data_IF_315601912333
#
_entry.id   IF_315601912333
#
_cell.length_a   1.000
_cell.length_b   1.000
_cell.length_c   1.000
_cell.angle_alpha   90.00
_cell.angle_beta   90.00
_cell.angle_gamma   90.00
#
_symmetry.space_group_name_H-M   'P 1'
#
loop_
_entity.id
_entity.type
_entity.pdbx_description
1 polymer ?
#
# COMPACT_ATOMS: atom_id res chain seq x y z
N UNK A 1 10.86 15.76 -49.66
CA UNK A 1 10.30 15.18 -48.84
C UNK A 1 9.16 16.04 -47.71
N UNK A 2 7.81 15.59 -48.19
CA UNK A 2 7.08 16.57 -47.61
C UNK A 2 6.85 16.70 -46.41
N UNK A 3 6.28 17.85 -45.44
CA UNK A 3 6.36 18.08 -43.72
C UNK A 3 5.02 16.96 -43.38
N UNK A 4 4.37 16.80 -44.20
CA UNK A 4 2.78 15.87 -43.62
C UNK A 4 4.08 14.46 -43.30
N UNK A 5 4.68 13.84 -44.40
CA UNK A 5 5.45 12.45 -43.93
C UNK A 5 6.31 12.40 -42.61
N UNK A 6 7.02 13.86 -42.70
CA UNK A 6 7.83 14.05 -41.52
C UNK A 6 7.21 13.79 -40.39
N UNK A 7 5.78 14.32 -40.03
CA UNK A 7 4.72 14.68 -38.96
C UNK A 7 4.29 12.54 -38.93
N UNK A 8 4.21 12.29 -40.02
CA UNK A 8 3.81 10.86 -39.82
C UNK A 8 4.87 9.93 -39.23
N UNK A 9 6.35 10.14 -39.38
CA UNK A 9 7.23 9.67 -38.91
C UNK A 9 7.62 9.90 -37.47
N UNK A 10 7.55 11.20 -37.47
CA UNK A 10 7.20 11.40 -35.78
C UNK A 10 6.46 10.83 -34.92
N UNK A 11 5.23 10.99 -35.33
CA UNK A 11 4.12 10.30 -34.97
C UNK A 11 4.29 8.85 -34.63
N UNK A 12 5.05 8.00 -35.72
CA UNK A 12 5.49 6.33 -35.92
C UNK A 12 6.41 6.39 -34.71
N UNK A 13 7.57 7.27 -34.35
CA UNK A 13 8.72 7.34 -33.29
C UNK A 13 7.83 7.38 -32.26
N UNK A 14 7.65 8.24 -32.01
CA UNK A 14 6.71 8.78 -30.62
C UNK A 14 6.14 7.29 -30.02
N UNK A 15 5.67 6.48 -30.82
CA UNK A 15 4.84 5.23 -30.58
C UNK A 15 5.75 4.30 -30.26
N UNK A 16 7.04 3.90 -30.51
CA UNK A 16 7.85 3.14 -30.61
C UNK A 16 9.19 3.62 -29.74
N UNK A 17 9.08 4.94 -29.05
CA UNK A 17 9.45 4.93 -27.77
C UNK A 17 8.48 4.92 -26.56
N UNK A 18 7.10 5.10 -26.27
CA UNK A 18 6.31 4.19 -25.70
C UNK A 18 6.77 2.79 -25.35
N UNK A 19 7.56 1.96 -26.35
CA UNK A 19 7.66 0.20 -25.35
C UNK A 19 8.59 0.58 -25.17
N UNK A 20 10.12 1.87 -24.99
CA UNK A 20 10.90 1.83 -24.62
C UNK A 20 10.89 2.41 -22.83
N UNK A 21 9.66 2.79 -22.67
CA UNK A 21 9.76 3.89 -21.36
C UNK A 21 9.27 2.44 -20.65
N UNK A 22 9.85 2.69 -19.17
CA UNK A 22 9.82 1.89 -18.25
C UNK A 22 8.65 2.13 -16.91
N UNK A 23 8.57 3.72 -16.98
CA UNK A 23 7.47 3.99 -16.26
C UNK A 23 6.33 4.14 -16.60
N UNK A 24 5.00 4.52 -15.97
CA UNK A 24 4.11 4.05 -16.19
C UNK A 24 3.24 5.47 -17.02
N UNK A 25 3.79 6.72 -16.26
CA UNK A 25 3.15 8.34 -16.20
C UNK A 25 4.04 8.39 -17.58
N UNK A 26 5.35 8.64 -18.14
CA UNK A 26 5.99 9.34 -19.42
C UNK A 26 5.22 8.23 -20.21
N UNK A 27 4.83 6.57 -20.01
CA UNK A 27 4.44 6.04 -20.92
C UNK A 27 3.02 6.55 -21.65
N UNK A 28 2.25 7.42 -20.71
CA UNK A 28 0.92 7.88 -21.15
C UNK A 28 0.80 8.99 -21.58
N UNK A 29 1.41 9.97 -20.93
CA UNK A 29 1.74 10.86 -21.80
C UNK A 29 2.72 10.92 -23.04
N UNK A 30 3.26 9.90 -23.57
CA UNK A 30 3.96 9.71 -24.87
C UNK A 30 3.06 9.11 -25.56
N UNK A 31 2.05 8.68 -25.25
CA UNK A 31 0.81 7.37 -26.01
C UNK A 31 -0.31 8.92 -26.20
N UNK A 32 -0.80 9.42 -25.44
CA UNK A 32 -1.21 11.41 -26.05
C UNK A 32 -0.99 11.63 -27.03
N UNK A 33 0.28 12.33 -26.68
CA UNK A 33 1.30 13.17 -27.77
C UNK A 33 1.70 11.94 -29.35
N UNK A 34 1.08 10.94 -29.30
CA UNK A 34 1.40 10.08 -30.33
C UNK A 34 0.21 10.07 -30.94
N UNK A 35 -0.96 9.71 -30.23
CA UNK A 35 -2.39 10.26 -30.70
C UNK A 35 -3.12 11.44 -31.34
N UNK A 36 -2.48 12.51 -30.80
CA UNK A 36 -2.46 13.78 -31.34
C UNK A 36 -1.79 13.76 -32.96
N UNK A 37 -0.63 13.78 -32.89
CA UNK A 37 0.04 13.48 -34.03
C UNK A 37 -0.35 12.79 -34.90
N UNK A 38 -0.71 11.68 -34.83
CA UNK A 38 -1.60 10.69 -35.42
C UNK A 38 -2.95 11.40 -36.12
N UNK A 39 -3.33 11.99 -35.41
CA UNK A 39 -4.81 12.57 -35.39
C UNK A 39 -4.31 13.84 -36.92
N UNK A 40 -3.49 14.63 -36.47
CA UNK A 40 -2.97 15.88 -37.52
C UNK A 40 -2.38 15.59 -38.87
N UNK A 41 -1.84 14.04 -38.55
CA UNK A 41 -1.21 13.43 -40.09
C UNK A 41 -2.43 12.87 -40.45
N UNK A 42 -3.02 12.01 -39.65
CA UNK A 42 -4.33 11.47 -40.90
C UNK A 42 -5.38 12.44 -41.37
N UNK A 43 -5.37 13.56 -41.07
CA UNK A 43 -6.58 15.05 -41.37
C UNK A 43 -6.17 15.41 -42.57
N UNK A 44 -4.49 15.74 -42.45
CA UNK A 44 -3.71 16.39 -43.65
C UNK A 44 -3.27 15.84 -44.38
N UNK A 45 -3.40 14.56 -44.39
CA UNK A 45 -3.17 13.42 -45.63
C UNK A 45 -4.28 12.49 -45.90
N UNK A 46 -5.29 13.05 -45.46
CA UNK A 46 -6.77 12.49 -45.76
C UNK A 46 -7.14 10.65 -45.20
N UNK A 47 -6.39 10.40 -44.62
CA UNK A 47 -6.28 9.41 -43.96
C UNK A 47 -7.58 8.96 -43.23
N UNK A 48 -8.91 9.12 -43.41
CA UNK A 48 -9.73 8.96 -42.54
C UNK A 48 -9.79 7.77 -41.63
N UNK A 49 -9.35 6.24 -41.98
CA UNK A 49 -9.20 5.14 -40.86
C UNK A 49 -8.45 5.40 -39.82
N UNK A 50 -7.19 6.13 -40.14
CA UNK A 50 -6.28 6.56 -38.94
C UNK A 50 -6.54 7.50 -38.27
N UNK A 51 -7.32 8.78 -38.95
CA UNK A 51 -7.79 9.87 -37.83
C UNK A 51 -8.96 9.42 -37.06
N UNK A 52 -10.11 8.47 -37.48
CA UNK A 52 -10.70 7.82 -36.19
C UNK A 52 -10.07 7.10 -35.43
N UNK A 53 -9.66 6.00 -35.62
CA UNK A 53 -8.70 4.97 -34.55
C UNK A 53 -8.36 6.14 -33.72
N UNK A 54 -7.76 7.30 -33.65
CA UNK A 54 -6.55 7.67 -32.79
C UNK A 54 -7.58 9.09 -32.33
N UNK A 55 -8.66 9.42 -32.99
CA UNK A 55 -9.96 10.54 -32.28
C UNK A 55 -10.47 9.53 -31.15
N UNK A 56 -10.73 8.33 -31.25
CA UNK A 56 -11.07 7.26 -30.20
C UNK A 56 -10.60 6.64 -29.26
N UNK A 57 -8.87 6.52 -29.82
CA UNK A 57 -7.92 6.26 -28.65
C UNK A 57 -7.50 7.52 -27.50
N UNK A 58 -7.62 8.50 -28.20
CA UNK A 58 -7.43 9.43 -27.41
C UNK A 58 -8.28 9.96 -26.24
N UNK A 59 -9.29 9.86 -26.40
CA UNK A 59 -10.08 9.98 -24.86
C UNK A 59 -9.94 8.58 -23.87
N UNK A 60 -9.83 7.07 -24.27
CA UNK A 60 -9.52 6.60 -23.64
C UNK A 60 -8.25 6.76 -22.78
N UNK A 61 -7.30 6.88 -23.83
CA UNK A 61 -5.78 7.65 -23.19
C UNK A 61 -5.69 8.37 -22.06
N UNK A 62 -6.84 9.19 -22.55
CA UNK A 62 -6.90 10.62 -21.59
C UNK A 62 -7.59 10.45 -20.33
N UNK A 63 -8.55 9.37 -20.07
CA UNK A 63 -9.38 8.90 -19.29
C UNK A 63 -8.16 8.11 -18.30
N UNK A 64 -7.29 7.38 -18.77
CA UNK A 64 -6.62 6.19 -17.96
C UNK A 64 -5.84 7.10 -17.46
N UNK A 65 -5.54 7.92 -17.89
CA UNK A 65 -4.20 8.79 -17.91
C UNK A 65 -4.74 9.33 -15.86
N UNK A 66 -5.96 10.71 -16.50
CA UNK A 66 -6.29 10.77 -15.12
C UNK A 66 -6.77 10.00 -13.97
N UNK A 67 -7.27 9.05 -14.19
CA UNK A 67 -7.51 7.63 -13.55
C UNK A 67 -6.34 7.19 -12.64
N UNK A 68 -5.46 7.36 -13.49
CA UNK A 68 -4.14 6.47 -12.99
C UNK A 68 -3.25 7.58 -11.98
N UNK A 69 -3.65 9.17 -11.88
CA UNK A 69 -3.14 10.19 -11.56
C UNK A 69 -3.74 10.25 -10.07
N UNK A 70 -5.19 10.36 -10.13
CA UNK A 70 -6.13 10.34 -9.06
C UNK A 70 -6.07 9.27 -8.06
N UNK A 71 -5.42 8.18 -8.21
CA UNK A 71 -4.87 6.82 -7.90
C UNK A 71 -3.77 7.09 -7.16
N UNK A 72 -2.51 7.71 -7.76
CA UNK A 72 -1.49 7.69 -7.05
C UNK A 72 -1.16 8.96 -6.10
N UNK A 73 -2.58 9.82 -6.65
CA UNK A 73 -2.95 10.60 -5.38
C UNK A 73 -3.62 10.38 -4.14
N UNK A 74 -4.22 9.83 -4.42
CA UNK A 74 -5.20 8.90 -3.47
C UNK A 74 -4.09 8.20 -2.46
N UNK A 75 -2.93 7.71 -3.09
CA UNK A 75 -2.26 7.64 -2.25
C UNK A 75 -0.96 8.40 -1.23
N UNK A 76 -0.90 9.46 -1.62
CA UNK A 76 0.37 10.40 -1.27
C UNK A 76 -0.87 10.98 -0.07
N UNK A 77 -1.74 11.33 -0.50
CA UNK A 77 -2.93 12.13 0.50
C UNK A 77 -3.45 11.00 1.27
N UNK A 78 -3.34 9.79 1.67
CA UNK A 78 -4.12 8.86 2.79
C UNK A 78 -3.21 9.20 3.77
N UNK A 79 -3.73 10.52 4.69
CA UNK A 79 -3.44 11.26 6.18
C UNK A 79 -3.79 9.80 7.25
N UNK A 80 -2.83 9.58 7.99
CA UNK A 80 -2.91 8.22 8.86
C UNK A 80 -3.82 8.23 9.59
N UNK A 81 -4.66 9.86 9.96
CA UNK A 81 -5.78 9.95 10.89
C UNK A 81 -7.08 9.70 10.06
N UNK A 82 -7.12 9.20 8.24
CA UNK A 82 -8.16 9.04 7.44
C UNK A 82 -7.81 7.52 7.14
N UNK A 83 -6.93 6.79 7.65
CA UNK A 83 -7.03 5.31 7.33
C UNK A 83 -8.37 4.76 8.62
N UNK A 84 -9.37 5.26 8.44
CA UNK A 84 -9.85 4.02 9.61
C UNK A 84 -10.28 2.85 9.47
N UNK A 85 -9.17 1.97 10.25
CA UNK A 85 -9.76 0.78 10.33
C UNK A 85 -11.40 0.36 10.43
N UNK A 86 -12.07 1.78 10.76
CA UNK A 86 -13.25 1.18 10.86
C UNK A 86 -14.49 0.84 9.78
N UNK A 87 -13.82 1.37 8.32
CA UNK A 87 -13.90 0.51 6.74
C UNK A 87 -14.00 -1.07 7.11
N UNK A 88 -12.63 -1.74 7.87
CA UNK A 88 -12.97 -3.25 8.02
C UNK A 88 -13.46 -3.63 8.95
N UNK A 89 -13.80 -3.06 9.83
CA UNK A 89 -15.08 -3.61 11.42
C UNK A 89 -16.04 -4.23 10.79
N UNK A 90 -16.60 -4.47 9.58
CA UNK A 90 -17.48 -5.30 9.08
C UNK A 90 -16.79 -6.80 9.10
N UNK A 91 -15.85 -7.08 8.78
CA UNK A 91 -14.88 -8.16 8.29
C UNK A 91 -14.48 -8.81 9.40
N UNK A 92 -14.23 -7.98 10.71
CA UNK A 92 -13.68 -8.04 11.94
C UNK A 92 -14.17 -8.81 13.03
N UNK A 93 -14.10 -9.51 13.84
CA UNK A 93 -14.83 -10.22 15.07
C UNK A 93 -14.30 -9.52 16.01
N UNK A 94 -15.76 -9.12 16.79
CA UNK A 94 -15.74 -8.45 18.45
C UNK A 94 -15.15 -9.43 19.05
N UNK A 95 -14.27 -9.55 20.11
CA UNK A 95 -13.37 -10.13 21.03
C UNK A 95 -13.64 -9.27 22.22
N UNK A 96 -14.41 -9.53 23.85
CA UNK A 96 -14.34 -9.05 25.11
C UNK A 96 -13.20 -9.94 25.62
N UNK A 97 -12.41 -9.06 26.67
CA UNK A 97 -10.97 -9.59 27.56
C UNK A 97 -11.28 -8.84 28.77
N UNK A 98 -11.13 -9.73 29.75
CA UNK A 98 -11.13 -9.20 30.79
C UNK A 98 -9.65 -8.99 31.39
N UNK A 99 -9.10 -7.97 32.23
CA UNK A 99 -7.71 -7.74 32.40
C UNK A 99 -6.79 -8.85 33.26
N UNK A 100 -5.75 -9.00 32.87
CA UNK A 100 -4.77 -10.33 33.26
C UNK A 100 -5.05 -11.15 32.20
N UNK A 101 -5.66 -11.16 31.04
CA UNK A 101 -6.35 -12.37 30.16
C UNK A 101 -4.91 -12.33 29.15
N UNK A 102 -4.52 -13.46 28.55
CA UNK A 102 -3.63 -13.39 27.78
C UNK A 102 -4.54 -13.13 26.06
N UNK A 103 -3.69 -12.08 25.77
CA UNK A 103 -4.31 -12.28 24.53
C UNK A 103 -3.12 -12.87 23.52
N UNK A 104 -2.24 -12.95 23.20
CA UNK A 104 -0.69 -13.00 22.63
C UNK A 104 -0.23 -14.24 23.22
N UNK A 105 0.72 -15.24 23.17
CA UNK A 105 1.42 -16.17 23.74
C UNK A 105 2.65 -16.06 22.90
N UNK A 106 3.91 -15.38 23.36
CA UNK A 106 5.31 -15.79 22.46
C UNK A 106 5.55 -16.84 22.56
N UNK A 107 6.18 -17.57 20.88
CA UNK A 107 6.36 -19.02 20.26
C UNK A 107 4.69 -19.56 19.28
N UNK A 108 3.66 -18.38 19.50
CA UNK A 108 2.56 -19.30 18.83
C UNK A 108 2.91 -19.00 17.46
N UNK A 109 2.02 -19.34 16.63
CA UNK A 109 1.83 -19.31 14.81
C UNK A 109 1.04 -18.23 15.21
N UNK A 110 1.67 -17.27 14.57
CA UNK A 110 0.86 -15.81 13.65
C UNK A 110 -0.40 -16.23 13.30
N UNK A 111 -1.77 -15.81 12.84
CA UNK A 111 -3.25 -16.36 12.78
C UNK A 111 -4.01 -15.55 12.69
N UNK A 112 -4.19 -14.61 13.46
CA UNK A 112 -4.54 -13.22 13.31
C UNK A 112 -4.12 -11.79 13.50
N UNK A 113 -4.77 -10.50 12.96
CA UNK A 113 -4.43 -9.48 13.43
C UNK A 113 -5.53 -9.18 14.11
N UNK A 114 -4.77 -8.27 15.34
CA UNK A 114 -5.50 -7.59 16.28
C UNK A 114 -5.78 -5.89 16.14
N UNK A 115 -6.98 -5.37 16.71
CA UNK A 115 -7.12 -3.71 16.91
C UNK A 115 -7.26 -3.96 17.96
N UNK A 116 -7.23 -2.40 19.13
CA UNK A 116 -7.39 -2.64 20.17
C UNK A 116 -8.83 -1.18 20.38
N UNK A 117 -10.11 -1.51 20.47
CA UNK A 117 -10.73 -0.42 20.27
C UNK A 117 -11.18 -0.01 21.48
N UNK A 118 -11.00 -0.29 22.48
CA UNK A 118 -11.03 0.08 24.05
C UNK A 118 -10.00 -0.82 24.83
N UNK A 119 -9.97 -0.46 25.73
CA UNK A 119 -8.76 -0.38 26.77
C UNK A 119 -7.08 -0.34 27.23
N UNK A 120 -6.50 -1.46 27.57
CA UNK A 120 -4.96 -1.41 27.17
C UNK A 120 -4.04 -2.22 27.21
N UNK A 121 -3.42 -2.70 26.34
CA UNK A 121 -2.79 -4.01 26.34
C UNK A 121 -1.04 -3.47 26.68
N UNK A 122 -0.52 -4.31 27.27
CA UNK A 122 0.98 -4.56 27.72
C UNK A 122 1.63 -5.65 27.24
N UNK A 123 2.91 -5.05 26.74
CA UNK A 123 3.89 -6.31 26.19
C UNK A 123 4.51 -6.15 27.39
N UNK A 124 4.78 -6.95 28.32
CA UNK A 124 5.55 -7.58 29.47
C UNK A 124 7.27 -7.47 29.28
N UNK A 125 7.62 -7.80 28.32
CA UNK A 125 8.76 -8.03 27.59
C UNK A 125 9.45 -6.91 27.39
N UNK A 126 9.02 -6.21 26.82
CA UNK A 126 9.31 -4.33 26.52
C UNK A 126 8.60 -3.15 26.93
N UNK A 127 8.19 -3.97 28.52
CA UNK A 127 7.35 -2.79 29.10
C UNK A 127 6.35 -1.85 28.98
N UNK A 128 6.21 -2.13 26.90
CA UNK A 128 5.26 -0.92 26.40
C UNK A 128 4.01 -1.32 26.59
N UNK A 129 2.99 0.06 26.82
CA UNK A 129 1.78 -0.44 27.09
C UNK A 129 1.00 0.38 25.59
N UNK A 130 -0.06 -0.43 24.50
CA UNK A 130 -0.45 -0.14 23.80
C UNK A 130 -1.78 0.29 24.64
N UNK A 131 -2.54 1.39 23.70
CA UNK A 131 -3.04 2.34 24.01
C UNK A 131 -5.00 2.22 23.03
N UNK A 132 -6.06 2.55 22.77
CA UNK A 132 -6.69 2.51 21.93
C UNK A 132 -6.69 3.20 20.57
N UNK A 133 -6.84 2.54 19.46
CA UNK A 133 -6.19 2.11 18.14
C UNK A 133 -4.86 1.89 18.00
N UNK A 134 -4.44 0.72 18.57
CA UNK A 134 -3.24 0.00 18.30
C UNK A 134 -3.32 -1.43 17.76
N UNK A 135 -2.75 -1.19 16.37
CA UNK A 135 -2.85 -2.38 15.61
C UNK A 135 -1.70 -3.70 16.05
N UNK A 136 -2.01 -4.64 16.34
CA UNK A 136 -0.77 -6.00 17.15
C UNK A 136 -0.56 -7.20 15.67
N UNK A 137 0.68 -7.60 15.41
CA UNK A 137 0.78 -8.53 14.71
C UNK A 137 0.48 -8.47 12.91
N UNK A 138 0.35 -7.32 12.69
CA UNK A 138 0.24 -7.13 10.78
C UNK A 138 1.22 -7.24 10.51
N UNK A 139 2.65 -7.48 10.77
CA UNK A 139 3.74 -8.14 9.94
C UNK A 139 4.11 -9.60 9.63
N UNK A 140 3.59 -10.45 10.97
CA UNK A 140 3.21 -11.86 10.62
C UNK A 140 2.38 -12.92 10.33
N UNK A 141 0.89 -11.82 10.16
CA UNK A 141 0.19 -12.62 9.31
C UNK A 141 0.70 -12.35 7.56
N UNK A 142 1.42 -11.85 6.88
CA UNK A 142 2.07 -11.67 6.14
C UNK A 142 3.36 -12.78 5.66
N UNK A 143 3.87 -12.85 6.58
CA UNK A 143 5.17 -13.78 6.75
C UNK A 143 4.61 -15.62 7.03
N UNK A 144 5.55 -16.03 5.92
CA UNK A 144 5.37 -17.68 6.46
C UNK A 144 6.16 -18.07 7.44
N UNK A 145 5.40 -18.65 8.15
CA UNK A 145 5.67 -19.31 9.65
C UNK A 145 6.24 -18.50 10.94
N UNK A 146 5.30 -17.29 10.55
CA UNK A 146 5.93 -16.54 11.69
C UNK A 146 5.21 -16.60 13.32
N UNK A 147 6.21 -16.46 13.91
CA UNK A 147 5.78 -16.95 15.61
C UNK A 147 5.67 -15.51 15.57
N UNK A 148 4.91 -15.33 16.99
CA UNK A 148 4.69 -14.61 17.92
C UNK A 148 5.96 -14.27 19.08
N UNK A 149 6.33 -12.60 18.61
CA UNK A 149 7.82 -12.59 19.41
C UNK A 149 7.81 -12.14 20.79
N UNK A 150 6.59 -11.53 20.88
CA UNK A 150 6.45 -11.67 22.77
C UNK A 150 5.11 -12.06 23.06
N UNK A 151 4.69 -11.83 24.36
CA UNK A 151 3.25 -11.92 25.25
C UNK A 151 2.26 -10.49 24.83
N UNK A 152 1.25 -10.28 24.68
CA UNK A 152 0.37 -9.29 24.79
C UNK A 152 -0.44 -9.94 26.04
N UNK A 153 -0.88 -9.15 26.83
CA UNK A 153 -1.79 -9.36 27.84
C UNK A 153 -2.70 -8.29 28.30
N UNK A 154 -3.70 -8.11 28.51
CA UNK A 154 -5.03 -7.14 28.89
C UNK A 154 -4.85 -6.65 30.48
N UNK A 155 -4.48 -5.47 30.34
CA UNK A 155 -4.04 -4.49 31.33
C UNK A 155 -5.07 -4.01 31.90
N UNK A 156 -6.46 -3.80 31.38
CA UNK A 156 -7.34 -3.66 31.76
C UNK A 156 -8.07 -4.38 30.85
N UNK A 157 -9.89 -4.59 31.40
CA UNK A 157 -10.68 -4.85 30.13
C UNK A 157 -10.81 -4.50 28.77
N UNK A 158 -10.72 -5.05 28.02
CA UNK A 158 -10.68 -4.75 26.70
C UNK A 158 -11.40 -5.34 25.48
N UNK A 159 -11.95 -4.19 24.75
CA UNK A 159 -12.54 -4.81 23.47
C UNK A 159 -11.36 -4.44 22.14
N UNK A 160 -11.52 -5.75 21.67
CA UNK A 160 -10.40 -6.16 20.39
C UNK A 160 -10.82 -6.22 19.49
N UNK A 161 -10.62 -6.39 18.18
CA UNK A 161 -11.34 -6.88 16.55
C UNK A 161 -10.37 -7.24 16.37
N UNK A 162 -10.68 -9.07 16.21
CA UNK A 162 -9.53 -10.16 15.40
C UNK A 162 -9.89 -10.09 13.72
N UNK A 163 -8.93 -9.98 12.94
CA UNK A 163 -9.02 -10.66 11.97
C UNK A 163 -8.19 -11.28 11.27
N UNK A 164 -8.58 -12.61 11.18
CA UNK A 164 -7.94 -14.07 10.42
C UNK A 164 -6.90 -13.77 9.51
N UNK A 165 -6.07 -14.77 9.06
CA UNK A 165 -5.29 -14.63 7.98
C UNK A 165 -5.27 -14.75 6.89
N UNK A 166 -6.84 -15.90 7.02
CA UNK A 166 -7.25 -15.70 5.54
C UNK A 166 -7.98 -14.59 5.22
N UNK A 167 -9.27 -13.79 6.08
CA UNK A 167 -9.36 -12.73 5.84
C UNK A 167 -8.46 -11.18 5.41
N UNK A 168 -7.29 -11.33 6.01
CA UNK A 168 -6.52 -10.34 6.24
C UNK A 168 -5.72 -10.46 4.61
N UNK A 169 -5.58 -11.67 4.09
CA UNK A 169 -4.90 -12.04 2.77
C UNK A 169 -6.15 -12.05 1.63
N UNK A 170 -7.43 -12.12 1.99
CA UNK A 170 -8.29 -11.71 1.02
C UNK A 170 -8.46 -10.10 0.60
N UNK A 171 -8.55 -9.60 2.33
CA UNK A 171 -8.65 -8.08 1.71
C UNK A 171 -7.32 -7.39 1.14
N UNK A 172 -6.52 -8.08 1.65
CA UNK A 172 -5.31 -7.67 0.80
C UNK A 172 -5.09 -7.62 -0.51
N UNK A 173 -5.71 -8.88 -0.90
CA UNK A 173 -6.12 -8.60 -2.70
C UNK A 173 -7.28 -7.92 -2.81
N UNK A 174 -8.57 -7.72 -2.27
CA UNK A 174 -9.48 -7.32 -2.85
C UNK A 174 -9.58 -5.91 -2.66
N UNK A 175 -9.47 -5.14 -1.69
CA UNK A 175 -8.84 -3.74 -1.06
C UNK A 175 -7.39 -2.93 -1.34
N UNK A 176 -7.17 -2.30 -1.67
CA UNK A 176 -6.03 -1.67 -2.56
C UNK A 176 -5.61 -0.72 -1.17
N UNK A 177 -6.46 0.03 -0.53
CA UNK A 177 -6.25 0.55 0.62
C UNK A 177 -5.73 -0.18 1.95
N UNK A 178 -6.47 -1.15 2.14
CA UNK A 178 -6.32 -2.20 3.28
C UNK A 178 -5.01 -2.41 2.85
N UNK A 179 -4.10 -3.21 1.57
CA UNK A 179 -2.74 -3.56 1.45
C UNK A 179 -2.23 -2.42 1.59
N UNK A 180 -2.17 -1.22 1.07
CA UNK A 180 -1.52 0.29 1.29
C UNK A 180 -1.23 0.22 3.08
N UNK A 181 -2.18 0.13 3.36
CA UNK A 181 -2.32 0.98 4.99
C UNK A 181 -1.16 -0.44 6.03
N UNK A 182 -1.99 -1.46 5.99
CA UNK A 182 -0.90 -2.37 6.09
C UNK A 182 0.65 -2.10 6.14
N UNK A 183 0.84 -1.73 4.51
CA UNK A 183 2.17 -1.83 4.21
C UNK A 183 3.08 -0.83 4.86
N UNK A 184 2.34 0.29 4.80
CA UNK A 184 2.34 1.78 6.03
C UNK A 184 3.00 1.13 7.12
N UNK A 185 2.21 0.18 7.96
CA UNK A 185 1.99 0.72 9.25
C UNK A 185 3.30 -0.81 9.30
N UNK A 186 3.54 -1.52 8.30
CA UNK A 186 4.60 -2.71 8.56
C UNK A 186 6.07 -1.67 8.30
N UNK A 187 6.33 -0.93 7.67
CA UNK A 187 7.43 0.29 7.34
C UNK A 187 7.13 0.54 8.83
N UNK A 188 6.36 1.70 9.09
CA UNK A 188 6.86 2.57 10.41
C UNK A 188 6.76 1.53 11.31
N UNK A 189 6.63 0.63 11.76
CA UNK A 189 7.42 -0.64 12.86
C UNK A 189 8.54 -0.90 12.50
N UNK A 190 8.88 -1.85 11.35
CA UNK A 190 10.56 -1.56 11.16
C UNK A 190 11.33 -0.69 10.88
N UNK A 191 11.11 0.36 10.97
CA UNK A 191 11.94 1.77 10.68
C UNK A 191 12.18 2.25 12.73
N UNK A 192 10.92 2.30 13.10
CA UNK A 192 11.26 2.89 14.55
C UNK A 192 11.90 1.35 15.45
N UNK A 193 11.61 0.33 15.28
CA UNK A 193 12.26 -1.28 15.31
C UNK A 193 14.25 -0.61 14.99
N UNK A 194 14.17 -0.65 13.72
CA UNK A 194 15.59 -0.06 13.52
C UNK A 194 16.09 1.24 13.81
N UNK A 195 15.36 2.53 14.34
CA UNK A 195 15.91 3.11 15.42
C UNK A 195 16.22 2.97 16.81
N UNK A 196 15.18 2.16 17.51
CA UNK A 196 15.45 1.53 18.70
C UNK A 196 17.14 0.45 18.83
N UNK A 197 16.64 -0.19 17.98
CA UNK A 197 18.21 -0.60 18.06
C UNK A 197 19.70 -0.46 17.88
N UNK A 198 19.63 0.85 16.97
CA UNK A 198 20.53 1.55 16.83
C UNK A 198 20.57 2.74 18.21
N UNK A 199 20.13 3.17 18.45
CA UNK A 199 19.91 3.82 19.86
C UNK A 199 20.67 2.97 20.84
N UNK A 200 20.26 2.02 21.00
CA UNK A 200 20.36 0.31 21.73
C UNK A 200 21.51 0.38 21.65
N UNK A 201 23.02 0.37 20.25
CA UNK A 201 23.97 0.17 20.26
C UNK A 201 24.79 1.17 20.29
N UNK A 202 24.17 2.35 20.20
CA UNK A 202 25.31 3.28 20.38
C UNK A 202 25.12 4.05 22.03
N UNK A 203 24.72 3.36 22.97
CA UNK A 203 25.03 3.58 24.34
C UNK A 203 26.52 2.74 24.81
N UNK A 204 27.60 3.42 24.70
CA UNK A 204 29.04 3.20 25.25
C UNK A 204 28.94 2.57 26.67
N UNK A 205 28.11 0.92 26.65
CA UNK A 205 28.70 0.39 27.98
C UNK A 205 27.89 -1.04 27.84
N UNK A 206 27.58 -1.61 26.85
CA UNK A 206 26.54 -2.88 26.98
C UNK A 206 27.50 -3.53 26.33
N UNK A 207 29.04 -3.36 25.75
CA UNK A 207 29.87 -4.03 24.90
C UNK A 207 30.98 -4.89 25.64
N UNK A 208 30.96 -5.84 26.89
CA UNK A 208 32.34 -6.78 27.44
C UNK A 208 31.85 -7.21 28.54
N UNK A 209 31.49 -7.99 28.68
CA UNK A 209 31.68 -9.73 29.22
C UNK A 209 31.99 -11.02 28.08
N UNK A 210 33.23 -10.98 27.84
CA UNK A 210 33.41 -12.77 26.99
C UNK A 210 32.92 -13.66 27.87
#
# INVERSE_FOLDING_TARGET
>A
MDWVNLLGYAAAASVLATFCMRTMIPLRILALVSNVLFCLYGYLDNLYPVLILHLVLFPVSLYRLIHFQRLVHELQVVDPADLSIQSWIPHMKLRRMKAGETLIRQGDRVDSIYYLLDGKLEIPELGKTLDPGAVVCEIGVFASDAKRTANVVCRTDCRIYELSENQAKQLFLQDRKFGLVMLRLSLDRLLENNRLLLEAASIPGVGGKR
#
